data_IF_571151875387
#
_entry.id   IF_571151875387
#
_cell.length_a   1.000
_cell.length_b   1.000
_cell.length_c   1.000
_cell.angle_alpha   90.00
_cell.angle_beta   90.00
_cell.angle_gamma   90.00
#
_symmetry.space_group_name_H-M   'P 1'
#
loop_
_entity.id
_entity.type
_entity.pdbx_description
1 polymer ?
#
# COMPACT_ATOMS: atom_id res chain seq x y z
N UNK A 1 43.71 -51.39 -48.76
CA UNK A 1 42.36 -50.41 -48.93
C UNK A 1 41.60 -50.33 -47.87
N UNK A 2 42.48 -49.76 -46.90
CA UNK A 2 41.75 -48.08 -47.01
C UNK A 2 40.58 -47.90 -46.21
N UNK A 3 40.90 -46.92 -45.52
CA UNK A 3 40.44 -45.96 -44.28
C UNK A 3 39.10 -46.46 -43.65
N UNK A 4 39.65 -45.88 -42.00
CA UNK A 4 38.71 -44.95 -41.38
C UNK A 4 38.47 -44.83 -39.73
N UNK A 5 38.82 -44.06 -39.22
CA UNK A 5 38.62 -42.84 -39.24
C UNK A 5 39.00 -42.21 -37.90
N UNK A 6 39.70 -41.37 -37.67
CA UNK A 6 40.24 -40.59 -36.17
C UNK A 6 39.05 -39.69 -36.10
N UNK A 7 38.50 -40.33 -34.97
CA UNK A 7 36.88 -39.53 -34.02
C UNK A 7 36.87 -39.85 -32.36
N UNK A 8 37.72 -40.29 -31.84
CA UNK A 8 37.00 -40.71 -30.54
C UNK A 8 38.17 -39.57 -29.83
N UNK A 9 37.89 -38.32 -30.33
CA UNK A 9 37.98 -36.94 -29.71
C UNK A 9 36.49 -36.19 -29.40
N UNK A 10 35.67 -36.45 -29.56
CA UNK A 10 34.43 -36.01 -30.05
C UNK A 10 33.03 -36.61 -28.78
N UNK A 11 33.56 -37.81 -27.89
CA UNK A 11 32.70 -38.51 -27.09
C UNK A 11 32.71 -37.14 -25.88
N UNK A 12 33.47 -36.23 -25.55
CA UNK A 12 33.30 -35.22 -24.55
C UNK A 12 32.90 -33.76 -24.51
N UNK A 13 32.83 -33.68 -25.83
CA UNK A 13 32.75 -32.18 -26.06
C UNK A 13 30.95 -32.76 -26.47
N UNK A 14 30.84 -33.26 -27.42
CA UNK A 14 28.74 -33.99 -26.62
C UNK A 14 28.27 -34.39 -25.58
N UNK A 15 29.34 -34.14 -24.46
CA UNK A 15 28.49 -34.20 -23.45
C UNK A 15 28.18 -32.96 -22.87
N UNK A 16 28.34 -31.85 -23.37
CA UNK A 16 28.22 -29.84 -23.04
C UNK A 16 26.99 -29.26 -23.89
N UNK A 17 26.59 -29.90 -25.08
CA UNK A 17 25.86 -29.07 -25.62
C UNK A 17 24.25 -29.41 -26.60
N UNK A 18 23.87 -30.73 -25.95
CA UNK A 18 22.42 -31.17 -26.07
C UNK A 18 21.44 -31.06 -24.94
N UNK A 19 21.29 -29.68 -24.67
CA UNK A 19 19.86 -29.92 -24.41
C UNK A 19 19.53 -29.60 -22.46
N UNK A 20 20.40 -28.38 -21.72
CA UNK A 20 19.82 -27.86 -20.76
C UNK A 20 18.22 -27.13 -20.95
N UNK A 21 17.47 -27.41 -21.98
CA UNK A 21 16.52 -26.53 -22.27
C UNK A 21 14.97 -27.45 -22.49
N UNK A 22 14.07 -26.91 -22.07
CA UNK A 22 13.06 -27.65 -22.05
C UNK A 22 12.50 -28.43 -20.83
N UNK A 23 11.47 -28.35 -19.60
CA UNK A 23 10.83 -27.28 -19.35
C UNK A 23 10.32 -27.00 -18.02
N UNK A 24 10.88 -25.99 -17.67
CA UNK A 24 10.34 -25.28 -16.62
C UNK A 24 9.15 -25.46 -16.24
N UNK A 25 8.35 -26.42 -15.80
CA UNK A 25 6.85 -27.00 -15.69
C UNK A 25 7.04 -25.54 -14.48
N UNK A 26 6.79 -23.85 -14.60
CA UNK A 26 6.35 -23.11 -14.04
C UNK A 26 5.16 -23.18 -13.56
N UNK A 27 4.69 -23.98 -12.83
CA UNK A 27 3.92 -24.77 -12.10
C UNK A 27 3.31 -23.82 -10.65
N UNK A 28 3.47 -22.59 -10.95
CA UNK A 28 1.74 -21.78 -10.01
C UNK A 28 0.70 -22.48 -9.71
N UNK A 29 0.78 -24.08 -8.80
CA UNK A 29 -0.35 -24.28 -8.45
C UNK A 29 -0.59 -23.28 -7.23
N UNK A 30 -1.89 -22.23 -7.44
CA UNK A 30 -2.83 -22.34 -6.36
C UNK A 30 -3.22 -23.02 -5.66
N UNK A 31 -3.12 -23.62 -4.54
CA UNK A 31 -3.39 -24.53 -3.45
C UNK A 31 -4.55 -24.30 -3.30
N UNK A 32 -5.40 -24.97 -3.50
CA UNK A 32 -6.87 -25.70 -3.28
C UNK A 32 -7.09 -26.04 -1.37
N UNK A 33 -7.15 -24.76 -0.63
CA UNK A 33 -7.00 -25.54 0.52
C UNK A 33 -8.64 -24.99 1.24
N UNK A 34 -9.08 -26.36 1.95
CA UNK A 34 -9.77 -25.99 2.47
C UNK A 34 -9.88 -24.87 3.78
N UNK A 35 -10.51 -23.59 3.59
CA UNK A 35 -11.20 -23.35 5.13
C UNK A 35 -10.14 -22.75 6.63
N UNK A 36 -9.15 -22.98 6.43
CA UNK A 36 -7.66 -22.25 7.39
C UNK A 36 -6.79 -21.07 7.31
N UNK A 37 -6.53 -21.13 5.71
CA UNK A 37 -5.49 -20.04 5.36
C UNK A 37 -5.65 -18.57 5.32
N UNK A 38 -6.96 -17.75 5.02
CA UNK A 38 -7.43 -17.01 4.87
C UNK A 38 -7.67 -16.25 6.42
N UNK A 39 -7.84 -16.95 7.28
CA UNK A 39 -7.14 -16.22 9.12
C UNK A 39 -6.02 -16.13 9.32
N UNK A 40 -5.28 -16.73 8.55
CA UNK A 40 -3.55 -16.87 8.78
C UNK A 40 -3.13 -15.93 8.19
N UNK A 41 -3.66 -14.95 6.92
CA UNK A 41 -3.30 -14.08 5.99
C UNK A 41 -3.74 -12.55 6.61
N UNK A 42 -5.06 -12.83 6.86
CA UNK A 42 -5.67 -11.75 8.19
C UNK A 42 -4.82 -11.42 9.58
N UNK A 43 -4.27 -12.66 10.28
CA UNK A 43 -3.80 -12.34 11.11
C UNK A 43 -2.23 -11.93 11.02
N UNK A 44 -2.09 -12.41 10.06
CA UNK A 44 -0.59 -12.24 9.46
C UNK A 44 -0.31 -10.60 9.34
N UNK A 45 -1.60 -10.02 9.05
CA UNK A 45 -1.97 -8.43 8.32
C UNK A 45 -1.76 -7.54 9.53
N UNK A 46 -2.61 -8.45 10.60
CA UNK A 46 -2.76 -7.38 11.67
C UNK A 46 -1.57 -7.28 12.41
N UNK A 47 -0.47 -8.37 12.74
CA UNK A 47 0.41 -8.86 13.25
C UNK A 47 1.03 -7.70 12.80
N UNK A 48 1.45 -7.75 11.49
CA UNK A 48 2.82 -6.60 10.69
C UNK A 48 1.99 -5.13 10.72
N UNK A 49 0.67 -4.99 11.11
CA UNK A 49 0.24 -3.49 11.32
C UNK A 49 0.47 -2.89 12.64
N UNK A 50 0.46 -4.26 13.54
CA UNK A 50 0.72 -3.83 14.80
C UNK A 50 2.07 -3.30 14.91
N UNK A 51 3.59 -4.02 14.46
CA UNK A 51 4.68 -3.82 14.49
C UNK A 51 4.92 -2.38 13.58
N UNK A 52 3.92 -2.77 12.32
CA UNK A 52 4.42 -0.84 12.10
C UNK A 52 4.13 -0.06 12.74
N UNK A 53 2.50 -0.04 13.58
CA UNK A 53 2.48 0.80 14.12
C UNK A 53 3.27 1.30 15.42
N UNK A 54 3.88 0.27 16.01
CA UNK A 54 5.10 0.23 17.14
C UNK A 54 6.22 1.52 16.90
N UNK A 55 6.77 1.07 15.44
CA UNK A 55 7.99 1.17 14.64
C UNK A 55 7.42 2.84 14.08
N UNK A 56 6.18 2.87 13.68
CA UNK A 56 5.72 4.61 13.95
C UNK A 56 5.83 5.33 15.12
N UNK A 57 5.33 4.97 16.28
CA UNK A 57 5.48 5.59 17.26
C UNK A 57 6.86 5.62 17.65
N UNK A 58 7.55 4.90 17.47
CA UNK A 58 9.04 4.60 17.92
C UNK A 58 9.53 6.28 16.92
N UNK A 59 8.64 6.52 15.92
CA UNK A 59 9.28 7.74 14.88
C UNK A 59 10.53 7.19 13.73
N UNK A 60 10.82 5.56 14.01
CA UNK A 60 11.07 4.60 13.12
C UNK A 60 10.31 4.75 11.53
N UNK A 61 9.89 5.52 10.46
CA UNK A 61 9.09 5.67 9.86
C UNK A 61 9.63 4.78 8.25
N UNK A 62 10.72 4.37 8.18
CA UNK A 62 11.32 3.74 7.12
C UNK A 62 10.90 1.83 7.67
N UNK A 63 10.87 1.82 8.87
CA UNK A 63 10.80 0.16 9.36
C UNK A 63 9.37 -0.05 9.50
N UNK A 64 8.49 1.39 9.73
CA UNK A 64 7.26 1.36 10.05
C UNK A 64 6.83 1.36 8.11
N UNK A 65 7.26 1.98 7.26
CA UNK A 65 6.61 1.67 5.84
C UNK A 65 6.80 0.37 5.68
N UNK A 66 8.16 -0.52 5.74
CA UNK A 66 8.11 -2.20 5.60
C UNK A 66 6.90 -2.86 6.24
N UNK A 67 6.54 -2.55 7.00
CA UNK A 67 5.76 -3.15 7.84
C UNK A 67 4.41 -3.04 7.15
N UNK A 68 3.75 -1.91 7.11
CA UNK A 68 2.94 -1.53 6.52
C UNK A 68 2.76 -1.83 4.77
N UNK A 69 3.55 -1.79 4.25
CA UNK A 69 4.04 -2.56 3.06
C UNK A 69 3.52 -4.11 3.08
N UNK A 70 4.11 -4.36 4.06
CA UNK A 70 3.70 -5.91 4.01
C UNK A 70 2.46 -6.47 4.41
N UNK A 71 1.95 -5.78 5.13
CA UNK A 71 0.18 -5.34 5.79
C UNK A 71 -0.42 -5.13 4.68
N UNK A 72 -0.10 -4.15 3.91
CA UNK A 72 -0.81 -3.91 2.29
C UNK A 72 -0.93 -5.05 1.47
N UNK A 73 0.41 -5.95 1.34
CA UNK A 73 0.60 -6.70 0.42
C UNK A 73 -0.23 -8.20 0.57
N UNK A 74 -0.55 -8.64 2.24
CA UNK A 74 -1.03 -9.29 2.27
C UNK A 74 -2.89 -9.49 2.28
N UNK A 75 -3.09 -7.58 2.72
CA UNK A 75 -4.23 -7.27 2.60
C UNK A 75 -4.82 -6.39 1.63
N UNK A 76 -4.38 -6.14 0.16
CA UNK A 76 -4.67 -5.30 -0.51
C UNK A 76 -6.17 -4.28 -0.96
N UNK A 77 -6.76 -5.01 -0.68
CA UNK A 77 -8.05 -4.62 -0.83
C UNK A 77 -8.95 -3.81 0.73
N UNK A 78 -7.99 -3.92 1.66
CA UNK A 78 -8.12 -3.14 2.80
C UNK A 78 -7.72 -1.25 3.02
N UNK A 79 -8.70 -0.91 3.11
CA UNK A 79 -8.47 1.07 3.33
C UNK A 79 -7.46 1.17 4.06
N UNK A 80 -7.70 0.51 5.28
CA UNK A 80 -7.13 0.50 6.43
C UNK A 80 -4.91 0.48 6.05
N UNK A 81 -5.03 -0.29 5.39
CA UNK A 81 -3.63 -1.02 5.30
C UNK A 81 -3.18 0.04 4.22
N UNK A 82 -3.66 0.60 3.14
CA UNK A 82 -3.61 1.67 2.88
C UNK A 82 -3.49 2.95 2.92
N UNK A 83 -4.16 3.51 3.95
CA UNK A 83 -3.93 4.17 5.10
C UNK A 83 -2.91 4.20 5.80
N UNK A 84 -2.56 3.04 6.30
CA UNK A 84 -1.13 2.93 7.22
C UNK A 84 0.33 2.78 6.28
N UNK A 85 -0.17 3.03 5.48
CA UNK A 85 1.29 2.92 4.36
C UNK A 85 1.92 4.38 3.57
N UNK A 86 0.41 4.75 3.69
CA UNK A 86 0.18 6.36 3.48
C UNK A 86 0.61 6.99 4.77
N UNK A 87 0.56 6.99 5.85
CA UNK A 87 0.99 7.86 6.78
C UNK A 87 2.72 7.80 7.29
N UNK A 88 2.92 6.41 7.04
CA UNK A 88 4.62 6.16 6.64
C UNK A 88 5.00 7.01 5.89
N UNK A 89 4.47 6.86 4.43
CA UNK A 89 4.89 8.15 3.54
C UNK A 89 4.83 9.09 3.62
N UNK A 90 4.22 9.93 4.35
CA UNK A 90 3.78 11.62 4.63
C UNK A 90 5.20 11.55 5.89
N UNK A 91 5.21 10.51 6.59
CA UNK A 91 6.07 11.37 7.79
C UNK A 91 7.50 11.20 7.47
N UNK A 92 7.99 10.50 6.08
CA UNK A 92 9.15 10.54 5.57
C UNK A 92 9.04 11.38 4.42
N UNK A 93 8.28 12.03 4.20
CA UNK A 93 8.46 13.54 3.30
C UNK A 93 7.73 13.37 1.78
N UNK A 94 7.51 11.76 1.57
CA UNK A 94 6.74 11.34 0.35
C UNK A 94 5.47 11.78 0.09
N UNK A 95 5.11 12.96 0.57
CA UNK A 95 4.05 13.62 0.30
C UNK A 95 3.05 13.20 -0.68
N UNK A 96 3.48 12.94 -2.03
CA UNK A 96 2.70 13.17 -3.43
C UNK A 96 2.29 11.25 -3.11
N UNK A 97 3.36 10.36 -3.44
CA UNK A 97 2.77 8.64 -2.85
C UNK A 97 1.87 8.13 -1.91
N UNK A 98 2.15 9.12 -0.66
CA UNK A 98 1.56 9.08 0.61
C UNK A 98 -0.34 9.44 0.22
N UNK A 99 -0.79 10.26 -0.86
CA UNK A 99 -1.66 11.39 -1.26
C UNK A 99 -2.51 10.20 -2.31
N UNK A 100 -1.85 9.80 -3.11
CA UNK A 100 -2.04 8.49 -4.24
C UNK A 100 -2.90 6.63 -2.77
N UNK A 101 -1.67 6.81 -2.06
CA UNK A 101 -2.58 6.10 -1.12
C UNK A 101 -3.51 5.98 -0.26
N UNK A 102 -3.77 7.25 0.23
CA UNK A 102 -4.83 7.74 0.90
C UNK A 102 -5.86 7.90 -0.08
N UNK A 103 -6.30 8.30 -1.26
CA UNK A 103 -7.06 8.24 -2.03
C UNK A 103 -7.58 7.02 -2.13
N UNK A 104 -6.78 6.00 -2.66
CA UNK A 104 -7.22 4.57 -2.91
C UNK A 104 -7.82 4.30 -0.84
N UNK A 105 -7.23 4.54 0.05
CA UNK A 105 -7.52 4.02 1.13
C UNK A 105 -9.30 4.33 0.93
N UNK A 106 -9.63 5.91 0.84
CA UNK A 106 -10.94 6.30 0.65
C UNK A 106 -12.17 5.96 -0.17
N UNK A 107 -10.99 5.48 -1.09
CA UNK A 107 -11.92 4.62 -2.31
C UNK A 107 -12.23 3.12 -1.77
N UNK A 108 -11.28 2.61 -1.43
CA UNK A 108 -11.62 1.22 -0.30
C UNK A 108 -12.52 1.31 0.56
N UNK A 109 -12.94 1.83 1.46
CA UNK A 109 -13.71 2.47 2.79
C UNK A 109 -14.21 4.04 2.70
N UNK A 110 -14.99 4.44 1.80
CA UNK A 110 -15.66 5.43 1.62
C UNK A 110 -16.65 6.33 2.98
N UNK A 111 -17.07 5.10 3.49
CA UNK A 111 -17.64 5.68 5.40
C UNK A 111 -16.24 5.82 6.40
N UNK A 112 -15.28 5.46 6.68
CA UNK A 112 -14.53 5.35 6.94
C UNK A 112 -14.25 7.12 7.52
N UNK A 113 -14.65 7.87 8.22
CA UNK A 113 -14.12 8.62 8.86
C UNK A 113 -12.50 9.22 9.18
N UNK A 114 -11.90 8.42 9.54
CA UNK A 114 -10.85 8.46 10.19
C UNK A 114 -9.90 8.65 8.56
N UNK A 115 -10.32 7.84 7.96
CA UNK A 115 -9.06 7.79 6.51
C UNK A 115 -9.63 9.74 5.36
N UNK A 116 -10.81 10.04 5.80
CA UNK A 116 -11.18 11.14 5.00
C UNK A 116 -10.61 12.58 6.15
N UNK A 117 -10.65 11.84 7.52
CA UNK A 117 -9.36 13.32 8.02
C UNK A 117 -8.01 13.15 8.17
N UNK A 118 -7.67 11.94 7.27
CA UNK A 118 -5.95 12.40 6.67
C UNK A 118 -5.42 13.66 6.57
N UNK A 119 -4.15 13.19 6.67
CA UNK A 119 -3.47 14.92 6.78
C UNK A 119 -3.81 15.18 5.28
N UNK A 120 -3.84 14.34 3.98
CA UNK A 120 -4.15 14.44 2.33
C UNK A 120 -5.39 14.76 2.03
N UNK A 121 -6.37 14.03 2.66
CA UNK A 121 -7.88 14.20 2.50
C UNK A 121 -8.23 15.40 3.37
N UNK A 122 -7.76 15.87 4.40
CA UNK A 122 -8.67 16.43 5.10
C UNK A 122 -9.23 17.78 4.97
N UNK A 123 -8.91 18.39 3.49
CA UNK A 123 -9.04 19.49 3.16
C UNK A 123 -10.53 19.12 2.05
N UNK A 124 -10.64 17.96 1.47
CA UNK A 124 -11.70 17.83 0.71
C UNK A 124 -12.95 17.12 1.65
N UNK A 125 -12.67 16.53 2.52
CA UNK A 125 -13.83 16.39 3.65
C UNK A 125 -14.79 14.77 3.22
N UNK A 126 -15.21 14.90 4.36
CA UNK A 126 -15.66 13.08 3.58
C UNK A 126 -17.39 13.50 3.14
N UNK A 127 -17.24 12.67 1.58
CA UNK A 127 -18.68 13.38 0.97
C UNK A 127 -19.77 13.00 1.82
N UNK A 128 -20.05 11.81 2.35
CA UNK A 128 -21.11 11.02 3.33
C UNK A 128 -22.03 12.11 4.45
N UNK A 129 -20.69 12.99 4.78
CA UNK A 129 -20.54 13.86 6.06
C UNK A 129 -21.67 15.01 5.27
N UNK A 130 -21.98 15.64 4.43
CA UNK A 130 -22.65 16.62 3.44
C UNK A 130 -23.83 16.75 4.37
N UNK A 131 -24.40 16.25 5.09
CA UNK A 131 -25.87 16.83 6.11
C UNK A 131 -24.85 17.20 7.15
N UNK A 132 -23.28 16.93 7.84
CA UNK A 132 -23.28 17.80 9.12
C UNK A 132 -21.84 18.69 8.39
N UNK A 133 -22.70 19.47 7.16
CA UNK A 133 -21.63 21.09 7.27
C UNK A 133 -21.79 21.55 8.88
N UNK A 134 -20.81 21.58 9.88
CA UNK A 134 -20.87 22.07 10.74
C UNK A 134 -20.70 24.12 10.08
N UNK A 135 -22.58 24.15 11.19
CA UNK A 135 -22.51 25.44 10.40
C UNK A 135 -21.71 26.40 11.56
N UNK A 136 -20.68 26.38 10.95
CA UNK A 136 -20.01 27.64 11.49
C UNK A 136 -20.38 29.20 10.37
N UNK A 137 -21.30 29.70 11.19
CA UNK A 137 -20.96 31.07 10.48
C UNK A 137 -19.72 31.78 10.60
N UNK A 138 -19.01 31.14 9.22
CA UNK A 138 -17.88 32.56 9.87
C UNK A 138 -18.69 33.58 11.04
N UNK A 139 -17.70 33.46 11.97
CA UNK A 139 -18.28 34.84 12.56
C UNK A 139 -17.84 36.28 11.94
N UNK A 140 -19.50 37.03 11.68
CA UNK A 140 -19.38 38.02 11.01
C UNK A 140 -19.08 39.06 12.56
N UNK A 141 -17.54 38.98 12.49
CA UNK A 141 -17.59 40.44 13.11
C UNK A 141 -17.33 41.42 12.38
N UNK A 142 -18.62 42.05 11.59
CA UNK A 142 -19.03 43.03 11.18
C UNK A 142 -18.19 44.36 11.81
N UNK A 143 -16.91 44.55 10.73
CA UNK A 143 -16.19 45.81 11.20
C UNK A 143 -17.46 46.74 11.53
N UNK A 144 -17.42 47.62 12.90
CA UNK A 144 -17.69 48.51 12.86
C UNK A 144 -17.86 49.67 12.45
N UNK A 145 -17.74 49.70 11.27
CA UNK A 145 -17.51 51.25 10.09
C UNK A 145 -18.14 52.20 10.58
N UNK A 146 -17.63 53.08 11.59
CA UNK A 146 -18.26 54.65 11.08
C UNK A 146 -19.40 54.95 12.11
N UNK A 147 -19.29 55.51 13.50
CA UNK A 147 -20.56 56.10 13.76
C UNK A 147 -20.66 57.61 12.92
N UNK A 148 -21.36 58.04 12.29
CA UNK A 148 -21.46 59.36 11.76
C UNK A 148 -22.12 60.17 12.75
N UNK A 149 -21.45 61.29 12.88
CA UNK A 149 -22.01 62.32 13.62
C UNK A 149 -23.08 62.83 13.40
N UNK A 150 -24.50 62.77 14.10
CA UNK A 150 -25.66 63.71 13.63
C UNK A 150 -25.51 64.65 14.06
N UNK A 151 -24.93 65.83 12.79
CA UNK A 151 -25.54 67.59 13.69
C UNK A 151 -26.46 67.83 14.22
#
# INVERSE_FOLDING_TARGET
MAMRKTVARWGVVGLVLLLVGTTACSQKRKPLVPLGLENEVKAQATALTEQGTQAYQAKQYEEAKRHFEQAMAAAPQSGPAHYNYALALNALGDSEVARQHFLEAANLSPGDKTIWDSPALSAYGNPENKGRTKDRPYGTHRPNFGGMPRY
#
